data_IF_161591359734
#
_entry.id   IF_161591359734
#
_cell.length_a   1.000
_cell.length_b   1.000
_cell.length_c   1.000
_cell.angle_alpha   90.00
_cell.angle_beta   90.00
_cell.angle_gamma   90.00
#
_symmetry.space_group_name_H-M   'P 1'
#
loop_
_entity.id
_entity.type
_entity.pdbx_description
1 polymer ?
#
# COMPACT_ATOMS: atom_id res chain seq x y z
N UNK A 1 2.20 21.76 64.22
CA UNK A 1 3.27 21.04 63.14
C UNK A 1 3.34 19.72 64.00
N UNK A 2 2.74 18.95 62.49
CA UNK A 2 2.22 17.13 62.33
C UNK A 2 3.70 17.09 61.74
N UNK A 3 4.36 15.49 62.06
CA UNK A 3 5.17 15.04 61.79
C UNK A 3 5.41 14.81 60.40
N UNK A 4 6.05 15.02 59.41
CA UNK A 4 5.68 14.26 58.24
C UNK A 4 6.21 12.79 58.42
N UNK A 5 5.04 11.50 58.68
CA UNK A 5 5.46 10.29 59.04
C UNK A 5 6.45 9.69 57.47
N UNK A 6 7.09 9.57 57.43
CA UNK A 6 7.96 8.94 56.09
C UNK A 6 7.39 7.56 55.94
N UNK A 7 6.41 7.59 55.01
CA UNK A 7 5.58 6.73 54.48
C UNK A 7 6.41 5.51 53.70
N UNK A 8 7.32 4.90 53.88
CA UNK A 8 8.75 3.84 53.25
C UNK A 8 7.62 3.35 52.36
N UNK A 9 7.88 3.86 50.78
CA UNK A 9 7.15 3.76 49.97
C UNK A 9 7.21 2.71 48.92
N UNK A 10 7.07 1.60 48.62
CA UNK A 10 7.60 0.72 47.92
C UNK A 10 6.66 0.16 46.62
N UNK A 11 7.47 -0.10 45.39
CA UNK A 11 6.32 -0.32 44.29
C UNK A 11 7.43 -1.72 43.64
N UNK A 12 6.75 -2.76 42.72
CA UNK A 12 7.33 -3.38 42.01
C UNK A 12 7.16 -3.53 40.34
N UNK A 13 7.76 -4.00 39.99
CA UNK A 13 7.88 -3.43 38.12
C UNK A 13 6.53 -4.49 37.97
N UNK A 14 5.89 -3.59 36.59
CA UNK A 14 4.30 -3.70 36.34
C UNK A 14 4.57 -5.07 35.52
N UNK A 15 3.94 -6.09 35.59
CA UNK A 15 3.86 -7.22 35.07
C UNK A 15 2.94 -7.47 34.31
N UNK A 16 3.00 -8.15 32.59
CA UNK A 16 1.84 -8.25 32.37
C UNK A 16 2.21 -9.31 31.02
N UNK A 17 0.71 -10.05 30.95
CA UNK A 17 0.53 -11.15 30.30
C UNK A 17 -0.66 -11.08 29.22
N UNK A 18 -0.66 -11.45 28.37
CA UNK A 18 -1.24 -11.68 26.97
C UNK A 18 -1.78 -13.11 26.61
N UNK A 19 -2.86 -13.32 27.05
CA UNK A 19 -4.06 -14.47 26.51
C UNK A 19 -4.85 -14.75 25.87
N UNK A 20 -5.43 -15.48 24.59
CA UNK A 20 -6.13 -15.57 23.75
C UNK A 20 -6.92 -16.22 24.18
N UNK A 21 -8.54 -15.67 24.56
CA UNK A 21 -9.76 -16.06 25.00
C UNK A 21 -10.08 -17.51 24.39
N UNK A 22 -10.21 -18.23 24.71
CA UNK A 22 -11.29 -19.93 24.28
C UNK A 22 -12.43 -19.77 23.63
N UNK A 23 -12.59 -19.71 22.57
CA UNK A 23 -13.70 -19.15 21.89
C UNK A 23 -14.18 -17.79 21.02
N UNK A 24 -13.07 -17.40 21.07
CA UNK A 24 -12.92 -16.22 20.06
C UNK A 24 -11.85 -16.19 19.73
N UNK A 25 -11.42 -15.90 18.48
CA UNK A 25 -10.54 -15.39 17.63
C UNK A 25 -9.80 -13.91 17.56
N UNK A 26 -10.75 -13.21 17.66
CA UNK A 26 -10.35 -11.63 18.24
C UNK A 26 -10.55 -11.19 18.93
N UNK A 27 -10.77 -11.67 20.29
CA UNK A 27 -10.82 -11.46 21.55
C UNK A 27 -9.71 -12.28 22.50
N UNK A 28 -8.14 -10.74 23.28
CA UNK A 28 -7.79 -11.29 23.94
C UNK A 28 -7.94 -10.66 25.69
N UNK A 29 -7.40 -11.48 26.46
CA UNK A 29 -7.18 -10.95 27.65
C UNK A 29 -5.72 -10.71 27.93
N UNK A 30 -5.67 -9.33 28.70
CA UNK A 30 -4.33 -8.37 28.92
C UNK A 30 -4.38 -8.90 30.49
N UNK A 31 -4.06 -9.43 31.22
CA UNK A 31 -3.44 -8.82 32.39
C UNK A 31 -2.56 -8.31 32.71
N UNK A 32 -2.58 -7.89 33.63
CA UNK A 32 -1.37 -6.97 34.04
C UNK A 32 -1.45 -6.54 35.87
N UNK A 33 0.16 -6.69 36.27
CA UNK A 33 0.07 -6.55 38.06
C UNK A 33 0.90 -5.60 38.38
N UNK A 34 0.50 -5.08 39.52
CA UNK A 34 1.96 -4.30 40.24
C UNK A 34 1.67 -4.75 41.61
N UNK A 35 2.84 -4.69 42.13
CA UNK A 35 2.43 -4.35 43.76
C UNK A 35 3.10 -3.30 44.45
N UNK A 36 2.79 -2.46 45.41
CA UNK A 36 2.86 -1.27 46.08
C UNK A 36 2.30 -0.59 47.32
N UNK A 37 3.26 0.45 47.88
CA UNK A 37 2.90 1.01 48.73
C UNK A 37 2.54 2.40 48.92
N UNK A 38 2.01 3.21 48.51
CA UNK A 38 -0.07 2.82 48.51
C UNK A 38 -0.01 1.91 47.55
N UNK A 39 -1.63 1.71 47.41
CA UNK A 39 -1.76 1.05 46.15
C UNK A 39 -1.31 1.87 45.07
N UNK A 40 -0.51 0.80 43.67
CA UNK A 40 -0.54 1.60 42.64
C UNK A 40 -2.09 1.68 41.65
N UNK A 41 -1.59 2.65 40.52
CA UNK A 41 -2.80 2.68 39.58
C UNK A 41 -2.13 2.22 38.30
N UNK A 42 -3.51 1.42 37.59
CA UNK A 42 -2.94 0.96 36.31
C UNK A 42 -3.58 1.39 35.45
N UNK A 43 -3.39 1.68 34.17
CA UNK A 43 -4.19 2.46 33.15
C UNK A 43 -3.63 1.49 31.55
N UNK A 44 -4.73 1.17 30.40
CA UNK A 44 -4.70 0.72 29.44
C UNK A 44 -4.30 2.32 28.83
N UNK A 45 -3.59 2.49 27.31
CA UNK A 45 -3.91 3.00 26.18
C UNK A 45 -3.73 2.46 24.94
N UNK A 46 -4.31 2.55 23.94
CA UNK A 46 -5.76 3.74 23.85
C UNK A 46 -7.14 2.55 24.27
N UNK A 47 -7.61 3.14 25.56
CA UNK A 47 -9.42 2.49 26.09
C UNK A 47 -10.05 1.48 25.27
N UNK A 48 -10.17 2.47 23.73
CA UNK A 48 -11.10 2.49 22.66
C UNK A 48 -10.62 0.87 22.49
N UNK A 49 -10.07 -0.19 23.08
CA UNK A 49 -9.64 -1.39 22.11
C UNK A 49 -10.02 -2.43 23.11
N UNK A 50 -10.56 -1.39 24.31
CA UNK A 50 -11.20 -2.35 25.16
C UNK A 50 -12.75 -2.50 25.08
N UNK A 51 -13.38 -4.24 25.10
CA UNK A 51 -14.57 -3.94 24.71
C UNK A 51 -15.38 -3.71 26.10
N UNK A 52 -14.87 -4.18 27.37
CA UNK A 52 -15.71 -3.88 28.83
C UNK A 52 -14.70 -3.35 29.36
N UNK A 53 -15.43 -2.91 30.96
CA UNK A 53 -14.61 -1.97 31.86
C UNK A 53 -13.43 -3.16 32.47
N UNK A 54 -12.42 -2.50 32.97
CA UNK A 54 -11.37 -3.60 33.14
C UNK A 54 -12.14 -3.97 34.60
N UNK A 55 -11.93 -5.67 35.09
CA UNK A 55 -11.70 -5.91 35.72
C UNK A 55 -10.84 -6.01 36.67
N UNK A 56 -10.67 -5.28 37.80
CA UNK A 56 -9.74 -4.74 39.08
C UNK A 56 -9.88 -5.74 39.97
N UNK A 57 -9.02 -6.36 40.30
CA UNK A 57 -8.62 -7.02 42.19
C UNK A 57 -7.64 -6.33 42.92
N UNK A 58 -7.77 -6.07 44.15
CA UNK A 58 -6.68 -5.65 45.04
C UNK A 58 -6.94 -6.75 46.32
N UNK A 59 -5.51 -6.96 46.28
CA UNK A 59 -5.07 -7.71 47.36
C UNK A 59 -4.15 -7.67 48.00
N UNK A 60 -4.69 -7.41 50.02
CA UNK A 60 -3.48 -6.16 50.95
C UNK A 60 -2.12 -7.86 51.16
N UNK A 61 -0.96 -7.78 51.04
CA UNK A 61 -0.27 -8.71 51.55
C UNK A 61 0.20 -8.12 52.94
N UNK A 62 1.02 -9.35 53.83
CA UNK A 62 1.12 -8.75 54.83
C UNK A 62 2.13 -7.84 54.94
N UNK A 63 3.17 -7.84 54.47
CA UNK A 63 4.29 -6.90 54.14
C UNK A 63 3.22 -4.98 53.92
N UNK A 64 1.91 -5.49 54.26
CA UNK A 64 1.34 -3.66 54.35
C UNK A 64 1.79 -3.17 52.55
N UNK A 65 1.81 -3.94 51.59
CA UNK A 65 1.82 -3.78 50.23
C UNK A 65 0.33 -4.04 50.19
N UNK A 66 -0.29 -3.49 48.29
CA UNK A 66 -1.37 -3.70 47.70
C UNK A 66 -0.77 -4.48 46.48
N UNK A 67 -0.91 -5.25 46.17
CA UNK A 67 -1.27 -5.67 44.55
C UNK A 67 -2.30 -5.20 44.10
N UNK A 68 -2.36 -4.64 43.10
CA UNK A 68 -3.15 -4.62 42.35
C UNK A 68 -3.34 -5.46 40.90
N UNK A 69 -4.12 -6.21 40.56
CA UNK A 69 -4.45 -6.92 39.37
C UNK A 69 -5.50 -6.56 38.59
N UNK A 70 -5.10 -6.07 36.96
CA UNK A 70 -6.33 -5.61 36.44
C UNK A 70 -6.26 -6.39 34.71
N UNK A 71 -7.99 -6.61 34.66
CA UNK A 71 -7.73 -7.69 33.45
C UNK A 71 -8.38 -7.23 32.38
N UNK A 72 -8.07 -6.69 31.08
CA UNK A 72 -8.43 -6.01 30.01
C UNK A 72 -8.60 -7.22 28.89
N UNK A 73 -9.91 -7.05 28.55
CA UNK A 73 -10.58 -8.10 27.32
C UNK A 73 -10.67 -6.57 25.84
N UNK A 74 -9.40 -7.55 25.21
CA UNK A 74 -9.10 -6.42 24.03
C UNK A 74 -9.38 -7.27 22.92
N UNK A 75 -10.33 -6.13 21.97
CA UNK A 75 -10.80 -6.69 20.46
C UNK A 75 -9.68 -6.22 19.61
N UNK A 76 -9.47 -7.14 19.34
CA UNK A 76 -8.15 -7.50 17.64
C UNK A 76 -9.15 -6.94 16.57
N UNK A 77 -9.98 -6.99 16.46
CA UNK A 77 -10.88 -6.09 15.59
C UNK A 77 -10.80 -5.07 15.71
N UNK A 78 -11.10 -4.34 16.44
CA UNK A 78 -10.91 -2.57 16.58
C UNK A 78 -9.34 -2.05 16.81
N UNK A 79 -8.51 -2.65 17.40
CA UNK A 79 -7.12 -2.47 17.37
C UNK A 79 -6.88 -2.35 16.02
N UNK A 80 -7.16 -3.43 15.02
CA UNK A 80 -7.04 -3.03 13.55
C UNK A 80 -7.21 -2.08 12.75
N UNK A 81 -8.83 -1.71 13.20
CA UNK A 81 -9.67 -0.80 12.98
C UNK A 81 -9.10 0.84 13.34
N UNK A 82 -8.32 0.71 14.05
CA UNK A 82 -7.30 1.84 14.83
C UNK A 82 -5.95 1.62 14.15
N UNK A 83 -5.62 0.94 13.77
CA UNK A 83 -4.05 0.81 12.92
C UNK A 83 -3.04 0.37 14.26
N UNK A 84 -3.34 -0.05 15.58
CA UNK A 84 -2.51 -0.52 16.76
C UNK A 84 -2.36 -1.80 16.40
N UNK A 85 -0.77 -1.91 16.56
CA UNK A 85 -0.12 -2.98 16.53
C UNK A 85 0.17 -3.34 17.80
N UNK A 86 0.14 -2.55 19.01
CA UNK A 86 0.63 -2.86 19.98
C UNK A 86 -0.81 -1.98 21.11
N UNK A 87 -0.19 -2.27 22.59
CA UNK A 87 -0.83 -1.37 23.34
C UNK A 87 -0.24 -0.75 24.62
N UNK A 88 -0.19 0.22 25.24
CA UNK A 88 0.73 0.71 26.52
C UNK A 88 -0.02 0.62 27.56
N UNK A 89 0.38 -0.64 28.81
CA UNK A 89 -0.21 -0.44 29.65
C UNK A 89 0.89 0.62 30.62
N UNK A 90 0.38 1.59 31.39
CA UNK A 90 0.64 2.70 32.28
C UNK A 90 0.46 2.44 33.60
N UNK A 91 1.63 2.18 34.75
CA UNK A 91 1.86 2.47 36.12
C UNK A 91 2.04 3.65 36.46
N UNK A 92 1.04 4.05 37.35
CA UNK A 92 1.37 5.56 38.30
C UNK A 92 1.23 4.60 39.80
N UNK A 93 2.72 5.26 40.69
CA UNK A 93 2.84 5.61 42.03
C UNK A 93 3.56 6.09 42.24
N UNK A 94 3.40 7.13 43.42
CA UNK A 94 4.17 7.88 43.89
C UNK A 94 5.51 8.28 43.43
N UNK A 95 6.42 6.50 43.73
CA UNK A 95 7.55 6.68 43.59
C UNK A 95 8.21 6.45 42.48
N UNK A 96 7.21 5.77 41.36
CA UNK A 96 7.74 5.39 39.71
C UNK A 96 6.35 5.35 38.99
N UNK A 97 6.78 5.95 37.88
CA UNK A 97 6.19 6.11 36.87
C UNK A 97 6.83 4.67 35.99
N UNK A 98 5.58 3.67 35.04
CA UNK A 98 6.31 2.93 34.05
C UNK A 98 5.04 2.36 32.97
N UNK A 99 5.74 2.38 32.23
CA UNK A 99 4.87 2.47 30.91
C UNK A 99 5.63 0.78 30.46
N UNK A 100 4.34 0.05 29.93
CA UNK A 100 5.23 -1.43 29.03
C UNK A 100 4.24 -1.70 27.76
N UNK A 101 5.21 -1.50 26.64
CA UNK A 101 4.46 -1.83 25.35
C UNK A 101 4.35 -3.48 25.45
N UNK A 102 2.84 -3.89 25.09
CA UNK A 102 2.68 -5.02 24.82
C UNK A 102 1.74 -5.10 23.38
N UNK A 103 2.87 -5.88 22.59
CA UNK A 103 2.22 -6.39 21.35
C UNK A 103 1.16 -7.20 21.33
N UNK A 104 0.12 -6.69 20.55
CA UNK A 104 -0.88 -7.46 19.74
C UNK A 104 -0.52 -8.22 18.70
N UNK A 105 -0.86 -9.94 18.93
CA UNK A 105 -0.83 -10.77 17.75
C UNK A 105 -1.19 -10.50 16.63
N UNK A 106 -1.29 -10.08 15.63
CA UNK A 106 -1.47 -9.78 14.18
C UNK A 106 -1.81 -11.24 13.84
N UNK A 107 -3.47 -11.29 13.64
CA UNK A 107 -4.22 -12.04 12.92
C UNK A 107 -3.18 -12.05 11.55
N UNK A 108 -2.26 -12.93 11.04
CA UNK A 108 -1.53 -13.03 9.61
C UNK A 108 -2.66 -13.88 8.91
N UNK A 109 -3.95 -13.77 8.85
CA UNK A 109 -4.76 -13.80 8.17
C UNK A 109 -4.31 -13.55 6.66
N UNK A 110 -3.94 -14.47 5.62
CA UNK A 110 -3.19 -14.14 4.85
C UNK A 110 -4.37 -13.25 4.07
N UNK A 111 -3.68 -11.93 4.10
CA UNK A 111 -3.73 -10.67 2.91
C UNK A 111 -2.75 -9.93 3.00
N UNK A 112 -1.78 -11.27 2.47
CA UNK A 112 -0.90 -10.44 1.04
C UNK A 112 -2.38 -9.87 0.11
N UNK A 113 -2.22 -9.38 -0.19
CA UNK A 113 -3.19 -8.77 -1.47
C UNK A 113 -3.21 -9.60 -2.26
N UNK A 114 -3.38 -10.47 -2.83
CA UNK A 114 -2.90 -11.69 -3.82
C UNK A 114 -3.80 -11.30 -4.92
N UNK A 115 -4.41 -10.48 -4.60
CA UNK A 115 -5.28 -9.56 -6.01
C UNK A 115 -5.01 -8.24 -6.61
N UNK A 116 -4.04 -7.59 -5.54
CA UNK A 116 -3.68 -6.29 -5.65
C UNK A 116 -2.04 -6.78 -6.11
N UNK A 117 -1.33 -7.59 -5.31
CA UNK A 117 0.01 -7.93 -5.85
C UNK A 117 -0.45 -8.90 -7.60
N UNK A 118 -1.32 -9.34 -7.86
CA UNK A 118 -1.30 -10.18 -8.72
C UNK A 118 -1.56 -9.28 -10.22
N UNK A 119 -3.00 -7.64 -9.48
CA UNK A 119 -2.85 -7.18 -10.62
C UNK A 119 -1.73 -6.23 -11.30
N UNK A 120 -0.94 -5.83 -9.92
CA UNK A 120 0.56 -5.10 -10.11
C UNK A 120 1.49 -5.87 -11.20
N UNK A 121 1.46 -7.40 -10.60
CA UNK A 121 2.14 -8.47 -11.92
C UNK A 121 1.50 -8.08 -13.13
N UNK A 122 0.46 -8.57 -13.28
CA UNK A 122 -0.78 -8.37 -14.89
C UNK A 122 -0.08 -7.34 -15.49
N UNK A 123 -0.32 -5.96 -14.78
CA UNK A 123 0.25 -5.29 -15.60
C UNK A 123 1.24 -4.21 -15.81
N UNK A 124 2.55 -5.44 -15.10
CA UNK A 124 3.63 -5.29 -15.46
C UNK A 124 4.12 -6.02 -16.91
N UNK A 125 3.80 -7.11 -16.87
CA UNK A 125 3.83 -8.10 -17.61
C UNK A 125 2.87 -7.77 -19.47
N UNK A 126 1.87 -7.21 -18.96
CA UNK A 126 0.93 -6.21 -20.13
C UNK A 126 2.19 -5.51 -20.49
N UNK A 127 2.59 -4.23 -20.11
CA UNK A 127 3.40 -3.10 -20.10
C UNK A 127 5.08 -3.84 -21.05
N UNK A 128 5.11 -4.75 -20.51
CA UNK A 128 6.18 -5.48 -20.76
C UNK A 128 5.96 -5.97 -22.68
N UNK A 129 5.13 -6.56 -22.61
CA UNK A 129 4.60 -6.94 -23.58
C UNK A 129 4.48 -6.05 -25.04
N UNK A 130 3.52 -4.80 -24.46
CA UNK A 130 3.54 -3.59 -25.24
C UNK A 130 4.59 -3.56 -25.88
N UNK A 131 5.60 -3.13 -25.08
CA UNK A 131 7.42 -2.39 -25.37
C UNK A 131 7.82 -3.24 -25.90
N UNK A 132 7.71 -4.42 -26.03
CA UNK A 132 8.43 -5.63 -26.74
C UNK A 132 7.48 -6.08 -28.73
N UNK A 133 6.40 -5.07 -28.83
CA UNK A 133 5.80 -4.85 -29.89
C UNK A 133 6.31 -3.90 -30.73
N UNK A 134 6.11 -2.84 -29.80
CA UNK A 134 6.55 -1.59 -30.59
C UNK A 134 8.19 -1.82 -31.28
N UNK A 135 8.88 -2.44 -30.33
CA UNK A 135 10.24 -2.91 -30.70
C UNK A 135 10.62 -3.75 -31.95
N UNK A 136 10.23 -4.83 -32.09
CA UNK A 136 9.74 -5.60 -32.96
C UNK A 136 9.33 -5.22 -34.16
N UNK A 137 8.01 -4.15 -34.32
CA UNK A 137 7.69 -3.43 -35.14
C UNK A 137 8.29 -2.42 -35.99
N UNK A 138 9.01 -1.59 -35.07
CA UNK A 138 10.11 -0.77 -35.51
C UNK A 138 11.24 -1.31 -36.27
N UNK A 139 12.03 -2.34 -36.04
CA UNK A 139 12.67 -3.59 -36.58
C UNK A 139 11.87 -4.19 -37.43
N UNK A 140 11.05 -4.30 -37.69
CA UNK A 140 10.29 -5.36 -39.03
C UNK A 140 9.94 -4.02 -40.48
N UNK A 141 9.79 -2.66 -39.54
CA UNK A 141 9.12 -1.40 -40.71
C UNK A 141 10.53 -1.16 -40.71
N UNK A 142 11.84 -0.75 -40.02
CA UNK A 142 12.97 -0.66 -40.86
C UNK A 142 13.82 -1.08 -41.74
N UNK A 143 13.71 -2.79 -41.76
CA UNK A 143 13.94 -3.95 -42.31
C UNK A 143 12.86 -3.63 -43.78
N UNK A 144 12.07 -3.74 -43.49
CA UNK A 144 10.88 -3.85 -44.69
C UNK A 144 11.21 -2.21 -45.58
N UNK A 145 12.13 -1.07 -44.81
CA UNK A 145 12.16 0.22 -45.52
C UNK A 145 13.03 -0.60 -46.49
N UNK A 146 14.54 -0.86 -45.59
CA UNK A 146 15.59 -0.95 -46.39
C UNK A 146 15.56 -1.87 -47.50
N UNK A 147 14.53 -3.16 -47.64
CA UNK A 147 14.53 -4.43 -48.93
C UNK A 147 13.74 -3.35 -49.67
N UNK A 148 13.13 -2.24 -49.42
CA UNK A 148 12.18 -1.30 -50.24
C UNK A 148 13.25 -0.38 -50.99
N UNK A 149 13.75 -0.18 -50.65
CA UNK A 149 14.97 0.95 -51.63
C UNK A 149 16.02 -0.02 -51.91
N UNK A 150 16.59 -0.98 -51.77
CA UNK A 150 16.93 -1.90 -52.02
C UNK A 150 16.32 -2.73 -53.75
N UNK A 151 15.39 -3.09 -53.78
CA UNK A 151 14.44 -3.61 -54.84
C UNK A 151 14.18 -2.13 -55.57
N UNK A 152 15.36 -0.97 -55.88
CA UNK A 152 14.01 0.13 -56.63
C UNK A 152 14.79 -0.19 -58.05
N UNK A 153 14.40 -0.15 -59.04
CA UNK A 153 15.27 -0.99 -60.46
C UNK A 153 15.97 0.39 -61.22
N UNK A 154 17.03 0.46 -61.61
CA UNK A 154 17.58 1.51 -62.28
C UNK A 154 16.63 2.04 -63.48
N UNK A 155 16.22 2.93 -63.82
CA UNK A 155 15.20 3.19 -65.13
C UNK A 155 15.84 3.37 -66.30
N UNK A 156 15.75 1.64 -66.44
CA UNK A 156 15.32 0.93 -67.63
C UNK A 156 15.42 1.94 -68.65
N UNK A 157 16.79 2.76 -69.72
CA UNK A 157 16.56 3.39 -70.82
C UNK A 157 15.67 2.66 -72.16
N UNK A 158 14.35 2.88 -72.44
CA UNK A 158 13.35 2.35 -73.45
C UNK A 158 13.73 3.07 -74.39
N UNK A 159 14.29 2.57 -75.51
CA UNK A 159 13.55 2.20 -76.61
C UNK A 159 13.31 3.40 -77.77
N UNK A 160 14.17 4.37 -78.15
CA UNK A 160 13.74 5.10 -79.23
C UNK A 160 13.11 4.41 -80.42
N UNK A 161 12.22 4.84 -80.50
CA UNK A 161 11.48 4.47 -82.20
C UNK A 161 11.65 6.19 -82.91
N UNK A 162 12.11 5.71 -84.36
CA UNK A 162 12.45 6.56 -85.40
C UNK A 162 11.46 7.37 -85.53
N UNK A 163 11.61 8.24 -85.66
CA UNK A 163 10.38 8.68 -86.77
C UNK A 163 11.00 9.74 -87.81
N UNK A 164 10.84 9.38 -88.99
CA UNK A 164 11.51 10.21 -90.39
C UNK A 164 10.53 10.76 -91.04
N UNK A 165 10.08 12.40 -90.60
CA UNK A 165 9.69 13.48 -91.52
C UNK A 165 9.15 14.15 -91.28
N UNK A 166 9.75 15.77 -91.60
CA UNK A 166 8.83 17.09 -91.72
C UNK A 166 8.87 17.71 -90.75
N UNK A 167 9.79 18.77 -90.40
CA UNK A 167 9.92 20.09 -90.65
C UNK A 167 8.71 21.06 -89.90
N UNK A 168 8.44 21.52 -88.93
CA UNK A 168 8.01 22.80 -89.12
C UNK A 168 7.62 23.33 -87.18
N UNK A 169 8.21 25.13 -86.85
CA UNK A 169 8.49 24.75 -85.22
C UNK A 169 7.35 25.44 -84.59
N UNK A 170 7.55 25.11 -83.51
CA UNK A 170 7.91 26.47 -81.98
C UNK A 170 6.63 26.96 -81.24
N UNK A 171 6.41 27.37 -80.39
CA UNK A 171 6.02 26.96 -79.25
C UNK A 171 4.97 27.67 -78.13
N UNK A 172 4.65 27.80 -76.91
CA UNK A 172 4.75 27.57 -75.73
C UNK A 172 3.69 27.35 -75.19
N UNK A 173 3.26 26.44 -73.98
CA UNK A 173 3.11 26.35 -72.41
C UNK A 173 1.58 26.79 -72.35
N UNK A 174 0.34 26.29 -71.45
CA UNK A 174 0.16 26.84 -70.16
C UNK A 174 -1.14 25.84 -69.55
N UNK A 175 -0.58 25.35 -68.66
CA UNK A 175 -2.16 23.94 -68.29
C UNK A 175 -2.48 25.18 -67.47
N UNK A 176 -4.18 24.84 -67.37
CA UNK A 176 -5.35 25.37 -67.12
C UNK A 176 -6.44 24.41 -67.00
N UNK A 177 -6.67 23.71 -66.44
CA UNK A 177 -7.84 22.48 -65.89
C UNK A 177 -7.74 22.20 -64.74
N UNK A 178 -8.11 23.15 -63.49
CA UNK A 178 -8.82 23.71 -62.25
C UNK A 178 -10.61 23.63 -62.55
N UNK A 179 -11.51 23.17 -63.26
CA UNK A 179 -12.51 23.21 -62.92
C UNK A 179 -13.51 21.82 -63.31
N UNK A 180 -13.68 20.76 -62.27
CA UNK A 180 -14.74 20.37 -62.47
C UNK A 180 -15.02 18.87 -61.09
N UNK A 181 -15.08 18.93 -59.98
CA UNK A 181 -15.87 18.24 -59.29
C UNK A 181 -16.21 19.02 -58.12
N UNK A 182 -17.26 19.52 -58.24
CA UNK A 182 -18.46 19.92 -57.08
C UNK A 182 -18.77 18.53 -55.74
N UNK A 183 -18.83 18.91 -54.92
CA UNK A 183 -20.00 19.09 -54.02
C UNK A 183 -20.49 17.61 -53.88
N UNK A 184 -20.77 17.21 -52.52
CA UNK A 184 -21.76 16.49 -52.05
C UNK A 184 -21.30 16.23 -50.57
N UNK A 185 -21.34 16.65 -49.31
CA UNK A 185 -22.53 16.77 -48.10
C UNK A 185 -23.57 15.80 -47.89
N UNK A 186 -22.80 15.69 -46.74
CA UNK A 186 -24.33 14.78 -45.69
C UNK A 186 -23.65 15.21 -44.15
N UNK A 187 -24.23 16.78 -44.04
CA UNK A 187 -24.37 16.17 -42.30
C UNK A 187 -25.20 17.33 -42.06
N UNK A 188 -26.04 16.96 -42.16
CA UNK A 188 -27.61 17.30 -40.44
C UNK A 188 -28.46 16.24 -40.51
#
# INVERSE_FOLDING_TARGET
MLPLCAQESAVSELVTELQSVSGSEDLQNLQCSAVGKPAPGISIYPSQVTVHPAQEYLAQNPNATVTVTKSYSISLKTARSLGLQNVVVSMTHPVRHEEKIVPLPRNQGGTTNSCLNWKITATIFIILFLISWIIIGALRFIHFKKKRSENTPEPSSTQTPNPLSTLVPTPPSTETDNLMRHRRQTET
#
